data_IF_237182164033
#
_entry.id   IF_237182164033
#
_cell.length_a   1.000
_cell.length_b   1.000
_cell.length_c   1.000
_cell.angle_alpha   90.00
_cell.angle_beta   90.00
_cell.angle_gamma   90.00
#
_symmetry.space_group_name_H-M   'P 1'
#
loop_
_entity.id
_entity.type
_entity.pdbx_description
1 polymer ?
#
# COMPACT_ATOMS: atom_id res chain seq x y z
N UNK A 1 11.62 17.22 20.06
CA UNK A 1 12.01 16.34 18.96
C UNK A 1 10.96 16.25 18.03
N UNK A 2 10.36 16.17 16.65
CA UNK A 2 9.81 16.19 16.25
C UNK A 2 9.11 14.39 15.57
N UNK A 3 8.17 13.86 16.20
CA UNK A 3 8.17 12.79 15.69
C UNK A 3 7.62 12.41 14.20
N UNK A 4 8.54 11.65 13.60
CA UNK A 4 8.52 11.74 12.39
C UNK A 4 7.38 10.36 11.56
N UNK A 5 6.53 10.63 11.52
CA UNK A 5 5.47 9.42 10.94
C UNK A 5 5.21 10.00 9.47
N UNK A 6 4.73 8.96 8.84
CA UNK A 6 4.04 8.69 7.49
C UNK A 6 2.78 10.00 7.48
N UNK A 7 2.87 10.64 6.42
CA UNK A 7 1.35 11.43 5.98
C UNK A 7 0.40 10.33 5.75
N UNK A 8 -1.08 10.81 6.91
CA UNK A 8 -2.30 9.83 6.17
C UNK A 8 -2.42 9.71 4.97
N UNK A 9 -2.01 10.45 4.10
CA UNK A 9 -2.23 10.40 2.54
C UNK A 9 -1.69 9.56 2.47
N UNK A 10 -0.14 9.34 2.38
CA UNK A 10 0.89 8.52 1.80
C UNK A 10 0.72 7.35 2.67
N UNK A 11 0.25 7.08 4.26
CA UNK A 11 0.01 5.61 4.64
C UNK A 11 -1.37 4.81 3.67
N UNK A 12 -2.03 5.90 3.78
CA UNK A 12 -3.29 5.37 2.41
C UNK A 12 -2.79 4.73 1.54
N UNK A 13 -2.01 5.54 0.77
CA UNK A 13 -1.54 5.04 -1.19
C UNK A 13 -0.89 3.88 -0.66
N UNK A 14 0.00 3.87 0.32
CA UNK A 14 1.00 2.68 0.38
C UNK A 14 0.39 1.74 0.80
N UNK A 15 -0.85 1.58 1.51
CA UNK A 15 -1.66 0.19 1.93
C UNK A 15 -2.47 -0.25 0.40
N UNK A 16 -2.87 1.09 -0.47
CA UNK A 16 -4.37 0.66 -1.60
C UNK A 16 -2.83 -0.22 -2.70
N UNK A 17 -1.50 0.45 -2.93
CA UNK A 17 -0.55 -0.32 -3.92
C UNK A 17 -0.34 -1.48 -3.45
N UNK A 18 0.34 -1.99 -1.99
CA UNK A 18 1.25 -3.00 -1.30
C UNK A 18 -0.65 -4.35 -0.92
N UNK A 19 -2.00 -3.74 -1.47
CA UNK A 19 -2.74 -4.70 -1.02
C UNK A 19 -3.63 -4.59 -2.48
N UNK A 20 -3.13 -4.36 -3.22
CA UNK A 20 -3.80 -4.16 -4.61
C UNK A 20 -4.15 -5.45 -5.17
N UNK A 21 -3.41 -7.09 -4.66
CA UNK A 21 -3.35 -8.23 -4.99
C UNK A 21 -5.01 -8.94 -4.23
N UNK A 22 -4.84 -8.30 -2.86
CA UNK A 22 -6.19 -8.87 -2.29
C UNK A 22 -7.62 -8.32 -2.98
N UNK A 23 -8.15 -9.54 -3.56
CA UNK A 23 -9.38 -9.66 -4.19
C UNK A 23 -10.90 -9.39 -2.99
N UNK A 24 -10.68 -9.39 -1.96
CA UNK A 24 -12.17 -9.51 -0.86
C UNK A 24 -12.45 -8.52 -1.02
N UNK A 25 -14.03 -7.97 -1.66
CA UNK A 25 -14.45 -6.84 -1.80
C UNK A 25 -14.07 -5.72 -0.51
N UNK A 26 -14.66 -6.81 0.70
CA UNK A 26 -14.94 -5.65 2.00
C UNK A 26 -13.24 -5.21 2.40
N UNK A 27 -12.10 -5.60 2.11
CA UNK A 27 -11.05 -4.98 2.00
C UNK A 27 -10.22 -3.60 1.09
N UNK A 28 -11.35 -3.79 -0.04
CA UNK A 28 -11.06 -2.83 -0.63
C UNK A 28 -11.89 -1.79 -0.38
N UNK A 29 -13.11 -2.48 -0.22
CA UNK A 29 -14.36 -1.10 0.21
C UNK A 29 -13.56 0.07 1.19
N UNK A 30 -12.92 -0.77 2.67
CA UNK A 30 -12.28 -0.44 3.63
C UNK A 30 -11.18 0.47 3.15
N UNK A 31 -10.56 0.09 2.64
CA UNK A 31 -9.24 0.39 2.18
C UNK A 31 -9.36 2.19 1.25
N UNK A 32 -10.37 2.22 0.32
CA UNK A 32 -11.17 3.37 -0.35
C UNK A 32 -11.73 4.39 0.81
N UNK A 33 -12.23 3.60 1.84
CA UNK A 33 -13.23 4.65 2.98
C UNK A 33 -11.90 4.80 3.54
N UNK A 34 -10.99 4.73 4.05
CA UNK A 34 -9.51 5.37 4.39
C UNK A 34 -9.33 6.10 3.91
N UNK A 35 -8.59 5.41 2.41
CA UNK A 35 -8.11 6.79 1.27
C UNK A 35 -9.36 7.87 1.49
N UNK A 36 -10.28 8.01 1.41
CA UNK A 36 -10.77 9.00 1.25
C UNK A 36 -10.84 10.35 2.37
N UNK A 37 -10.78 9.48 3.34
CA UNK A 37 -11.10 9.93 4.79
C UNK A 37 -9.55 10.36 5.11
N UNK A 38 -8.51 9.69 4.22
CA UNK A 38 -7.08 10.59 4.28
C UNK A 38 -7.05 11.76 3.41
N UNK A 39 -7.95 12.56 2.28
CA UNK A 39 -7.81 12.93 1.97
C UNK A 39 -7.65 12.74 0.64
N UNK A 40 -7.69 11.59 -0.34
CA UNK A 40 -7.35 11.09 -1.46
C UNK A 40 -8.82 11.21 -2.13
N UNK A 41 -8.29 12.07 -3.66
CA UNK A 41 -9.41 12.11 -4.87
C UNK A 41 -9.50 10.67 -5.42
N UNK A 42 -10.53 10.09 -5.94
CA UNK A 42 -11.14 9.15 -6.75
C UNK A 42 -9.69 8.67 -7.36
N UNK A 43 -9.50 9.55 -8.34
CA UNK A 43 -8.19 9.42 -9.36
C UNK A 43 -7.12 9.27 -8.46
N UNK A 44 -6.76 9.88 -7.17
CA UNK A 44 -5.51 9.44 -6.49
C UNK A 44 -5.26 7.75 -6.11
N UNK A 45 -6.98 7.42 -5.99
CA UNK A 45 -7.28 5.94 -5.36
C UNK A 45 -6.79 5.12 -6.70
N UNK A 46 -7.30 5.56 -7.65
CA UNK A 46 -7.52 4.66 -8.79
C UNK A 46 -5.64 4.75 -9.39
N UNK A 47 -4.90 5.85 -9.22
CA UNK A 47 -3.30 5.46 -9.28
C UNK A 47 -2.75 4.94 -8.51
N UNK A 48 -3.23 4.72 -6.92
CA UNK A 48 -2.56 4.03 -5.87
C UNK A 48 -2.68 2.66 -5.86
N UNK A 49 -3.94 2.30 -6.76
CA UNK A 49 -4.19 0.99 -6.57
C UNK A 49 -3.43 0.44 -7.47
N UNK A 50 -2.80 1.43 -8.18
CA UNK A 50 -1.57 0.60 -9.48
C UNK A 50 -0.62 0.86 -9.25
N UNK A 51 -0.33 0.81 -8.01
CA UNK A 51 1.19 1.59 -7.92
C UNK A 51 1.63 2.81 -7.79
N UNK A 52 0.87 4.31 -8.62
CA UNK A 52 1.48 5.38 -8.77
C UNK A 52 1.02 6.72 -7.71
N UNK A 53 1.00 7.50 -8.06
CA UNK A 53 1.20 8.54 -7.36
C UNK A 53 1.41 10.04 -8.10
N UNK A 54 0.39 11.11 -8.56
CA UNK A 54 0.48 12.29 -8.58
C UNK A 54 1.78 12.76 -7.82
N UNK A 55 2.09 13.22 -6.86
CA UNK A 55 3.01 13.53 -6.26
C UNK A 55 4.29 12.74 -6.04
N UNK A 56 5.67 13.25 -6.70
CA UNK A 56 7.01 12.45 -6.84
C UNK A 56 6.92 11.67 -5.99
N UNK A 57 7.22 12.34 -4.70
CA UNK A 57 8.00 11.55 -3.45
C UNK A 57 6.84 10.53 -3.29
N UNK A 58 5.69 10.85 -2.97
CA UNK A 58 4.74 9.20 -2.88
C UNK A 58 4.70 8.48 -3.71
N UNK A 59 4.96 8.93 -5.09
CA UNK A 59 5.33 7.84 -6.45
C UNK A 59 6.76 7.14 -5.89
N UNK A 60 7.94 7.97 -5.64
CA UNK A 60 9.05 7.27 -5.23
C UNK A 60 8.57 5.97 -3.74
N UNK A 61 8.34 6.60 -2.58
CA UNK A 61 7.87 5.46 -1.58
C UNK A 61 7.01 4.64 -2.24
N UNK A 62 5.82 4.41 -2.73
CA UNK A 62 5.27 3.63 -2.97
C UNK A 62 5.77 2.57 -3.82
N UNK A 63 6.76 3.64 -4.99
CA UNK A 63 8.06 1.89 -5.39
C UNK A 63 8.66 1.53 -4.98
N UNK A 64 9.56 2.12 -4.07
CA UNK A 64 10.15 1.71 -2.40
C UNK A 64 9.31 0.73 -1.90
N UNK A 65 8.52 0.70 -1.57
CA UNK A 65 7.64 -0.04 -0.94
C UNK A 65 7.10 -1.19 -1.64
N UNK A 66 6.54 -1.30 -3.24
CA UNK A 66 6.88 -2.27 -4.02
C UNK A 66 7.71 -3.24 -4.01
N UNK A 67 9.02 -2.62 -4.12
CA UNK A 67 10.31 -3.41 -4.10
C UNK A 67 10.93 -4.06 -2.44
N UNK A 68 10.34 -3.29 -1.96
CA UNK A 68 10.27 -4.54 0.05
C UNK A 68 9.35 -5.04 -0.12
N UNK A 69 8.54 -5.30 -0.53
CA UNK A 69 7.73 -6.25 -1.03
C UNK A 69 7.70 -7.31 -1.79
N UNK A 70 8.93 -7.06 -2.97
CA UNK A 70 9.03 -8.12 -3.35
C UNK A 70 10.79 -8.55 -3.17
N UNK A 71 11.07 -8.55 -2.23
CA UNK A 71 12.35 -9.19 -1.68
C UNK A 71 13.51 -9.38 -2.10
N UNK A 72 13.47 -8.31 -3.57
CA UNK A 72 14.28 -7.56 -4.10
C UNK A 72 15.53 -7.01 -3.91
N UNK A 73 16.61 -7.57 -3.83
CA UNK A 73 17.62 -6.61 -3.00
C UNK A 73 18.03 -5.86 -4.28
N UNK A 74 18.20 -5.81 -5.17
CA UNK A 74 18.62 -5.01 -6.99
C UNK A 74 17.51 -3.97 -6.50
N UNK A 75 16.02 -4.60 -6.44
CA UNK A 75 14.79 -3.27 -6.66
C UNK A 75 14.94 -2.32 -5.61
N UNK A 76 15.26 -2.93 -4.27
CA UNK A 76 15.33 -2.49 -3.00
C UNK A 76 16.77 -0.92 -3.48
N UNK A 77 17.67 -1.49 -3.47
CA UNK A 77 18.51 -0.52 -3.27
C UNK A 77 18.67 -0.29 -4.42
N UNK A 78 18.07 -0.14 -5.94
CA UNK A 78 17.63 0.89 -6.61
C UNK A 78 16.47 1.85 -6.49
N UNK A 79 15.61 1.60 -6.08
CA UNK A 79 14.34 2.51 -5.57
C UNK A 79 14.84 3.30 -4.43
N UNK A 80 15.55 2.64 -3.38
CA UNK A 80 16.48 3.62 -2.07
C UNK A 80 16.72 4.59 -2.91
N UNK A 81 17.97 4.27 -3.48
CA UNK A 81 19.08 5.37 -4.26
C UNK A 81 17.80 6.87 -5.36
N UNK A 82 17.08 6.25 -5.61
CA UNK A 82 15.80 6.78 -6.58
C UNK A 82 14.92 8.05 -5.12
N UNK A 83 14.90 7.21 -4.04
CA UNK A 83 13.42 8.16 -3.29
C UNK A 83 14.30 8.90 -3.00
N UNK A 84 15.99 8.48 -2.33
CA UNK A 84 16.61 9.71 -2.12
C UNK A 84 16.96 10.74 -2.55
N UNK A 85 17.22 10.72 -4.57
CA UNK A 85 16.97 11.68 -4.88
C UNK A 85 15.90 12.63 -5.05
N UNK A 86 14.61 12.07 -5.19
CA UNK A 86 13.18 13.01 -4.88
C UNK A 86 13.06 13.58 -4.01
N UNK A 87 14.15 13.58 -2.70
CA UNK A 87 13.86 14.33 -1.85
C UNK A 87 13.46 13.71 0.00
N UNK A 88 13.08 12.15 -0.24
CA UNK A 88 13.09 11.50 0.69
C UNK A 88 14.11 11.18 1.71
N UNK A 89 13.96 11.43 2.94
CA UNK A 89 14.94 11.17 3.85
C UNK A 89 15.06 9.98 4.49
N UNK A 90 16.28 9.98 4.91
CA UNK A 90 16.58 8.14 5.29
C UNK A 90 15.82 7.88 6.84
N UNK A 91 15.04 8.32 6.99
CA UNK A 91 13.80 8.43 8.18
C UNK A 91 12.43 8.13 8.09
N UNK A 92 12.57 8.49 6.35
CA UNK A 92 11.04 8.06 5.97
C UNK A 92 11.18 7.17 5.21
N UNK A 93 11.83 6.69 4.55
CA UNK A 93 12.70 5.49 3.99
C UNK A 93 12.29 3.97 4.96
N UNK A 94 12.97 4.12 6.20
CA UNK A 94 12.81 3.41 7.19
C UNK A 94 11.34 3.11 7.95
N UNK A 95 10.33 4.33 7.73
CA UNK A 95 9.20 4.24 8.07
C UNK A 95 8.59 3.78 7.02
N UNK A 96 8.43 4.05 6.17
CA UNK A 96 8.03 3.11 4.17
C UNK A 96 8.47 1.90 4.23
N UNK A 97 9.34 1.29 4.59
CA UNK A 97 10.19 0.06 4.52
C UNK A 97 9.70 -0.64 5.98
N UNK A 98 9.46 -0.61 7.18
CA UNK A 98 8.84 -0.52 8.32
C UNK A 98 7.18 -0.59 8.17
N UNK A 99 6.75 -0.38 7.30
CA UNK A 99 4.69 -0.07 6.70
C UNK A 99 4.95 -1.41 5.81
N UNK A 100 5.67 -1.19 4.82
CA UNK A 100 6.03 -2.20 3.99
C UNK A 100 5.54 -3.48 4.38
N UNK A 101 6.39 -3.81 5.34
CA UNK A 101 6.58 -5.05 5.89
C UNK A 101 5.79 -5.72 6.65
N UNK A 102 5.10 -4.57 7.47
CA UNK A 102 3.34 -4.66 8.51
C UNK A 102 2.85 -5.06 7.51
N UNK A 103 2.48 -4.65 6.23
CA UNK A 103 0.91 -5.16 5.53
C UNK A 103 1.49 -6.31 4.75
N UNK A 104 2.48 -6.80 4.18
CA UNK A 104 3.16 -7.50 3.91
C UNK A 104 2.67 -8.52 4.51
N UNK A 105 2.86 -8.94 5.87
CA UNK A 105 2.46 -9.95 7.15
C UNK A 105 1.07 -10.06 7.26
N UNK A 106 0.16 -8.52 6.88
CA UNK A 106 -1.13 -8.94 6.90
C UNK A 106 -1.73 -9.74 6.21
N UNK A 107 -1.20 -9.91 4.81
CA UNK A 107 -1.96 -10.74 3.76
C UNK A 107 -1.97 -12.36 3.98
N UNK A 108 -0.98 -12.63 4.62
CA UNK A 108 -0.38 -13.79 5.74
C UNK A 108 -1.69 -14.11 6.41
N UNK A 109 -1.67 -13.70 6.94
CA UNK A 109 -2.96 -14.28 8.02
C UNK A 109 -4.76 -13.60 7.40
N UNK A 110 -5.00 -13.67 6.60
CA UNK A 110 -6.44 -12.95 6.22
C UNK A 110 -5.96 -14.99 4.79
N UNK A 111 -5.02 -14.88 4.34
CA UNK A 111 -5.15 -16.32 3.55
C UNK A 111 -4.61 -17.47 3.99
N UNK A 112 -4.70 -17.60 5.69
CA UNK A 112 -4.84 -18.73 6.28
C UNK A 112 -6.30 -19.33 7.03
N UNK A 113 -7.52 -17.79 6.64
CA UNK A 113 -8.64 -18.43 7.69
C UNK A 113 -9.03 -19.06 6.31
N UNK A 114 -9.81 -20.76 6.92
CA UNK A 114 -10.37 -21.22 6.03
C UNK A 114 -12.17 -20.89 5.87
N UNK A 115 -12.77 -19.96 6.18
CA UNK A 115 -14.03 -19.89 6.59
C UNK A 115 -14.38 -18.28 5.07
N UNK A 116 -14.26 -19.09 3.76
CA UNK A 116 -15.15 -17.99 2.68
C UNK A 116 -15.91 -19.15 1.85
N UNK A 117 -16.94 -19.22 2.36
CA UNK A 117 -17.97 -20.38 1.77
C UNK A 117 -18.45 -18.81 0.90
N UNK A 118 -18.08 -19.45 -0.38
CA UNK A 118 -18.72 -18.23 -1.72
C UNK A 118 -20.84 -18.29 -1.69
N UNK A 119 -21.14 -17.24 -1.88
CA UNK A 119 -22.86 -17.66 -1.12
C UNK A 119 -23.50 -18.27 -2.41
N UNK A 120 -23.98 -19.72 -1.99
CA UNK A 120 -24.64 -20.13 -2.80
C UNK A 120 -25.83 -19.27 -2.90
N UNK A 121 -26.09 -18.85 -4.45
CA UNK A 121 -27.41 -18.44 -5.34
C UNK A 121 -27.79 -19.88 -5.32
N UNK A 122 -29.30 -19.67 -4.49
CA UNK A 122 -30.33 -20.59 -4.21
C UNK A 122 -31.14 -19.74 -6.45
N UNK A 123 -31.04 -20.45 -6.97
CA UNK A 123 -31.59 -20.47 -8.19
C UNK A 123 -33.34 -20.68 -7.61
N UNK A 124 -34.66 -19.52 -7.40
CA UNK A 124 -35.44 -20.44 -7.42
C UNK A 124 -36.06 -20.44 -8.66
N UNK A 125 -36.86 -21.57 -8.63
CA UNK A 125 -37.96 -22.32 -9.76
C UNK A 125 -39.12 -22.27 -9.16
#
# INVERSE_FOLDING_TARGET
>A
MKRISLSPSLNAQLALALLARCVCYETRDKLEQEARSAGLTGAEIDAAWTGRSFDVKCSAAIRFALAVRSFSEIAIATSRARALRMGLTREELDLVETRALELAMLEITVASRPDHVAPQFKAKH
#
